data_IF_256417428780
#
_entry.id   IF_256417428780
#
_cell.length_a   1.000
_cell.length_b   1.000
_cell.length_c   1.000
_cell.angle_alpha   90.00
_cell.angle_beta   90.00
_cell.angle_gamma   90.00
#
_symmetry.space_group_name_H-M   'P 1'
#
loop_
_entity.id
_entity.type
_entity.pdbx_description
1 polymer ?
#
# COMPACT_ATOMS: atom_id res chain seq x y z
N UNK A 1 43.14 -13.82 -24.16
CA UNK A 1 42.17 -14.27 -23.26
C UNK A 1 40.98 -13.35 -22.58
N UNK A 2 39.85 -13.23 -23.12
CA UNK A 2 38.93 -12.16 -22.44
C UNK A 2 37.68 -12.54 -21.49
N UNK A 3 37.88 -11.81 -20.43
CA UNK A 3 37.56 -12.63 -19.30
C UNK A 3 35.84 -12.17 -19.70
N UNK A 4 35.03 -13.19 -19.65
CA UNK A 4 33.51 -13.15 -19.19
C UNK A 4 33.66 -11.69 -18.37
N UNK A 5 32.24 -10.83 -18.31
CA UNK A 5 31.92 -10.02 -17.32
C UNK A 5 31.50 -11.18 -16.29
N UNK A 6 32.11 -11.06 -14.98
CA UNK A 6 31.46 -11.24 -14.02
C UNK A 6 29.39 -11.04 -13.40
N UNK A 7 28.80 -11.80 -14.03
CA UNK A 7 27.41 -11.77 -13.57
C UNK A 7 27.43 -10.94 -12.41
N UNK A 8 27.26 -9.89 -11.95
CA UNK A 8 26.90 -8.68 -10.86
C UNK A 8 25.70 -9.56 -10.49
N UNK A 9 25.09 -9.71 -8.92
CA UNK A 9 24.47 -10.41 -8.25
C UNK A 9 23.41 -9.46 -9.01
N UNK A 10 22.06 -9.86 -8.91
CA UNK A 10 20.93 -8.92 -9.10
C UNK A 10 20.80 -7.72 -7.81
N UNK A 11 21.22 -6.54 -8.39
CA UNK A 11 21.43 -5.84 -7.35
C UNK A 11 20.23 -5.40 -6.70
N UNK A 12 19.70 -5.18 -5.31
CA UNK A 12 18.76 -5.04 -4.65
C UNK A 12 18.72 -3.15 -4.67
N UNK A 13 17.35 -2.66 -4.58
CA UNK A 13 17.42 -1.27 -4.27
C UNK A 13 16.23 -1.18 -3.14
N UNK A 14 16.72 -0.28 -2.50
CA UNK A 14 15.52 0.42 -1.52
C UNK A 14 14.88 1.70 -2.33
N UNK A 15 13.66 1.76 -2.12
CA UNK A 15 13.12 2.79 -3.02
C UNK A 15 12.03 3.88 -1.98
N UNK A 16 12.35 5.14 -1.26
CA UNK A 16 11.66 5.75 -0.63
C UNK A 16 10.39 5.71 -1.34
N UNK A 17 9.10 5.86 -1.19
CA UNK A 17 8.01 6.79 -1.91
C UNK A 17 7.54 7.23 -1.36
N UNK A 18 7.50 7.04 -0.52
CA UNK A 18 6.88 8.50 0.89
C UNK A 18 7.48 7.71 2.22
N UNK A 19 7.56 8.83 2.70
CA UNK A 19 8.46 9.14 4.07
C UNK A 19 7.55 10.01 4.98
N UNK A 20 6.38 10.04 5.01
CA UNK A 20 5.46 10.87 5.78
C UNK A 20 4.89 10.31 6.67
N UNK A 21 5.25 9.93 7.90
CA UNK A 21 4.32 9.33 9.28
C UNK A 21 3.11 10.12 9.67
N UNK A 22 2.39 9.16 9.71
CA UNK A 22 1.41 9.53 10.97
C UNK A 22 0.20 9.66 9.80
N UNK A 23 -1.28 9.71 10.55
CA UNK A 23 -2.30 9.72 9.39
C UNK A 23 -3.12 11.25 8.79
N UNK A 24 -2.50 12.15 9.52
CA UNK A 24 -2.34 13.65 8.80
C UNK A 24 -1.48 13.55 7.68
N UNK A 25 -2.27 13.84 6.21
CA UNK A 25 -1.70 14.05 5.10
C UNK A 25 -0.34 15.28 5.39
N UNK A 26 0.69 15.04 4.77
CA UNK A 26 1.89 16.35 4.63
C UNK A 26 1.69 16.63 3.38
N UNK A 27 1.49 18.47 3.11
CA UNK A 27 1.58 18.85 2.05
C UNK A 27 2.83 19.01 1.20
N UNK A 28 3.85 18.03 1.58
CA UNK A 28 5.50 18.05 1.10
C UNK A 28 5.87 16.55 1.05
N UNK A 29 5.69 15.80 1.62
CA UNK A 29 5.45 13.98 1.79
C UNK A 29 4.58 13.48 0.85
N UNK A 30 5.01 12.92 0.36
CA UNK A 30 4.00 11.37 0.33
C UNK A 30 3.72 10.20 1.44
N UNK A 31 2.64 9.79 1.87
CA UNK A 31 2.22 8.91 3.26
C UNK A 31 3.29 7.48 2.77
N UNK A 32 3.45 6.90 4.18
CA UNK A 32 4.53 5.98 4.02
C UNK A 32 4.33 4.71 3.12
N UNK A 33 5.37 4.69 2.31
CA UNK A 33 5.62 3.79 1.47
C UNK A 33 7.25 3.78 0.74
N UNK A 34 7.62 2.25 0.91
CA UNK A 34 8.56 1.80 0.51
C UNK A 34 8.83 0.77 -0.08
N UNK A 35 9.65 0.53 -1.64
CA UNK A 35 10.16 -0.54 -2.43
C UNK A 35 10.66 -0.94 -2.20
N UNK A 36 11.51 -2.12 -2.08
CA UNK A 36 12.24 -3.08 -2.14
C UNK A 36 12.61 -3.93 -3.33
N UNK A 37 13.23 -3.69 -4.49
CA UNK A 37 13.09 -4.22 -5.10
C UNK A 37 14.48 -5.13 -5.31
N UNK A 38 13.56 -6.60 -5.79
CA UNK A 38 14.88 -7.74 -6.02
C UNK A 38 14.63 -8.41 -7.36
N UNK A 39 15.81 -8.42 -8.24
CA UNK A 39 15.75 -9.05 -9.27
C UNK A 39 14.66 -8.65 -10.11
N UNK A 40 14.82 -7.00 -10.20
CA UNK A 40 13.71 -6.71 -10.97
C UNK A 40 11.98 -6.76 -10.27
N UNK A 41 12.09 -7.56 -9.19
CA UNK A 41 10.43 -7.17 -8.74
C UNK A 41 10.40 -6.40 -7.81
N UNK A 42 9.22 -6.07 -7.59
CA UNK A 42 8.98 -5.25 -6.73
C UNK A 42 7.92 -5.86 -5.20
N UNK A 43 8.50 -5.36 -3.97
CA UNK A 43 8.31 -5.44 -3.08
C UNK A 43 8.22 -4.80 -2.13
N UNK A 44 6.35 -3.97 -1.98
CA UNK A 44 6.33 -2.90 -1.45
C UNK A 44 5.99 -3.00 -0.38
N UNK A 45 6.10 -2.10 0.57
CA UNK A 45 5.89 -2.29 2.08
C UNK A 45 5.04 -0.71 2.48
N UNK A 46 3.97 -1.07 3.16
CA UNK A 46 2.64 -0.18 2.99
C UNK A 46 1.84 0.55 2.20
N UNK A 47 1.23 1.34 2.05
CA UNK A 47 0.61 1.50 1.42
C UNK A 47 -0.44 2.89 1.29
N UNK A 48 0.73 4.00 1.89
CA UNK A 48 0.17 5.41 2.42
C UNK A 48 -0.28 6.13 1.35
N UNK A 49 -0.66 7.40 1.51
CA UNK A 49 -1.26 8.49 0.96
C UNK A 49 -0.34 8.76 -0.61
N UNK A 50 -1.03 8.05 -1.88
CA UNK A 50 -0.43 9.04 -3.05
C UNK A 50 0.07 7.81 -3.45
N UNK A 51 0.52 6.70 -2.79
CA UNK A 51 1.74 5.27 -3.24
C UNK A 51 1.19 4.91 -4.65
N UNK A 52 0.48 4.65 -5.15
CA UNK A 52 0.06 4.78 -6.80
C UNK A 52 0.80 5.37 -7.74
N UNK A 53 0.66 6.83 -7.33
CA UNK A 53 1.46 7.86 -8.26
C UNK A 53 2.94 7.84 -7.70
N UNK A 54 3.38 7.75 -6.75
CA UNK A 54 5.30 7.55 -6.45
C UNK A 54 5.62 6.06 -6.93
N UNK A 55 4.06 4.96 -6.75
CA UNK A 55 4.82 3.68 -7.98
C UNK A 55 5.04 3.99 -9.17
N UNK A 56 4.22 4.77 -10.17
CA UNK A 56 4.34 4.97 -11.29
C UNK A 56 6.14 6.20 -11.33
N UNK A 57 5.47 7.42 -11.11
CA UNK A 57 6.87 7.81 -11.25
C UNK A 57 8.02 7.30 -10.93
N UNK A 58 8.14 6.36 -10.00
CA UNK A 58 9.44 5.32 -10.14
C UNK A 58 9.34 4.38 -11.35
N UNK A 59 8.65 4.08 -11.75
CA UNK A 59 8.43 3.39 -12.66
C UNK A 59 8.51 2.12 -12.40
N UNK A 60 8.41 1.33 -10.98
CA UNK A 60 7.54 0.09 -10.51
C UNK A 60 6.44 0.18 -10.73
N UNK A 61 5.39 0.48 -11.49
CA UNK A 61 4.12 0.18 -10.89
C UNK A 61 3.73 -1.25 -11.59
N UNK A 62 4.14 -1.72 -13.18
CA UNK A 62 3.95 -2.65 -13.73
C UNK A 62 4.63 -3.91 -13.33
N UNK A 63 6.04 -3.91 -12.34
CA UNK A 63 6.89 -5.03 -11.57
C UNK A 63 5.77 -5.36 -10.12
N UNK A 64 5.20 -5.04 -9.82
CA UNK A 64 4.45 -4.57 -8.10
C UNK A 64 4.07 -6.26 -8.51
N UNK A 65 5.29 -6.75 -7.38
CA UNK A 65 5.09 -8.06 -7.31
C UNK A 65 3.95 -8.47 -5.72
N UNK A 66 4.09 -8.10 -4.73
CA UNK A 66 4.41 -8.22 -3.14
C UNK A 66 3.82 -6.79 -2.74
N UNK A 67 2.38 -7.03 -1.50
CA UNK A 67 2.45 -5.84 -0.89
C UNK A 67 2.40 -6.29 0.77
N UNK A 68 3.17 -5.95 1.56
CA UNK A 68 2.91 -5.83 3.10
C UNK A 68 2.72 -4.69 3.78
N UNK A 69 0.98 -4.67 4.15
CA UNK A 69 0.88 -3.86 5.20
C UNK A 69 1.39 -4.40 6.57
N UNK A 70 1.97 -3.19 7.37
CA UNK A 70 2.70 -3.97 8.46
C UNK A 70 1.87 -3.79 9.44
N UNK A 71 0.83 -2.52 9.45
CA UNK A 71 -0.35 -2.61 10.67
C UNK A 71 -1.64 -2.06 9.94
N UNK A 72 -3.14 -1.40 10.23
CA UNK A 72 -3.94 -1.56 10.14
C UNK A 72 -4.15 0.39 10.17
N UNK A 73 -3.48 0.73 10.85
CA UNK A 73 -3.29 2.47 10.95
C UNK A 73 -3.90 3.04 9.39
N UNK A 74 -4.15 3.96 9.41
CA UNK A 74 -5.21 4.35 8.50
C UNK A 74 -3.48 5.58 7.20
N UNK A 75 -2.65 5.57 7.97
CA UNK A 75 -1.54 6.25 7.41
C UNK A 75 -0.37 5.16 6.63
N UNK A 76 -0.91 3.68 6.89
CA UNK A 76 0.20 2.52 6.15
C UNK A 76 -1.15 1.72 4.98
N UNK A 77 -2.45 2.24 4.87
CA UNK A 77 -3.69 0.91 4.02
C UNK A 77 -4.57 2.28 3.52
N UNK A 78 -4.57 3.82 3.84
CA UNK A 78 -5.60 4.58 2.81
C UNK A 78 -5.43 4.36 1.67
N UNK A 79 -4.86 4.11 1.22
CA UNK A 79 -4.50 4.12 -0.36
C UNK A 79 -4.30 2.36 -1.01
N UNK A 80 -4.70 1.76 -0.15
CA UNK A 80 -4.27 0.11 -0.56
C UNK A 80 -5.45 -0.03 -1.33
N UNK A 81 -6.64 0.35 -1.13
CA UNK A 81 -7.66 -0.34 -2.10
C UNK A 81 -7.30 0.59 -3.53
N UNK A 82 -7.06 1.86 -3.61
CA UNK A 82 -7.06 2.92 -4.82
C UNK A 82 -6.07 2.29 -5.40
N UNK A 83 -4.37 1.30 -4.78
CA UNK A 83 -3.57 0.73 -5.49
C UNK A 83 -4.06 -0.30 -6.83
N UNK A 84 -5.27 -1.00 -6.49
CA UNK A 84 -5.57 -2.39 -6.95
C UNK A 84 -6.50 -1.36 -8.09
N UNK A 85 -7.84 -0.51 -7.75
CA UNK A 85 -8.64 0.09 -8.45
C UNK A 85 -8.29 0.58 -9.39
N UNK A 86 -7.45 1.21 -9.62
CA UNK A 86 -6.84 2.60 -10.30
C UNK A 86 -5.85 1.67 -11.24
N UNK A 87 -5.30 0.48 -10.82
CA UNK A 87 -4.46 -0.91 -11.88
C UNK A 87 -5.29 -1.20 -12.78
N UNK A 88 -6.37 -1.85 -11.77
CA UNK A 88 -7.20 -2.95 -12.66
C UNK A 88 -7.30 -2.90 -13.99
N UNK A 89 -8.00 -1.76 -14.50
CA UNK A 89 -8.18 -1.57 -16.22
C UNK A 89 -7.18 -2.06 -17.02
N UNK A 90 -6.05 -1.41 -16.63
CA UNK A 90 -4.49 -1.91 -17.48
C UNK A 90 -3.60 -2.92 -17.34
N UNK A 91 -3.55 -2.97 -15.77
CA UNK A 91 -2.42 -4.43 -15.01
C UNK A 91 -3.11 -5.41 -15.35
N UNK A 92 -4.47 -5.68 -14.98
CA UNK A 92 -5.11 -6.64 -14.52
C UNK A 92 -4.29 -7.48 -13.40
N UNK A 93 -3.11 -7.34 -13.07
CA UNK A 93 -2.79 -7.86 -12.09
C UNK A 93 -2.29 -9.31 -12.35
N UNK A 94 -1.78 -9.36 -13.26
CA UNK A 94 -1.60 -10.67 -13.90
C UNK A 94 0.19 -10.68 -14.01
N UNK A 95 0.69 -12.09 -13.37
CA UNK A 95 0.52 -13.15 -12.34
C UNK A 95 -0.27 -11.77 -11.11
N UNK A 96 -1.35 -12.34 -10.12
CA UNK A 96 -1.85 -11.64 -9.18
C UNK A 96 -0.51 -11.36 -7.90
N UNK A 97 -0.63 -9.91 -7.61
CA UNK A 97 -0.16 -9.13 -6.68
C UNK A 97 -0.62 -10.44 -5.04
N UNK A 98 0.35 -10.75 -4.30
CA UNK A 98 0.31 -10.93 -3.13
C UNK A 98 0.15 -10.48 -2.12
N UNK A 99 -1.00 -10.25 -1.22
CA UNK A 99 -0.89 -9.03 -0.15
C UNK A 99 -0.75 -10.18 1.27
N UNK A 100 0.38 -9.48 2.10
CA UNK A 100 0.28 -9.53 3.71
C UNK A 100 -0.06 -8.31 4.51
N UNK A 101 -0.31 -8.78 5.24
CA UNK A 101 -0.87 -7.92 6.64
C UNK A 101 -1.53 -8.57 7.96
N UNK A 102 -1.46 -8.15 9.19
CA UNK A 102 -2.04 -8.74 9.89
C UNK A 102 -3.86 -9.05 9.96
N UNK A 103 -4.26 -10.06 10.99
CA UNK A 103 -5.72 -10.19 10.77
C UNK A 103 -6.57 -9.16 10.42
N UNK A 104 -7.67 -9.40 10.52
CA UNK A 104 -8.78 -8.15 10.77
C UNK A 104 -8.78 -7.40 12.08
N UNK A 105 -8.60 -5.68 12.09
CA UNK A 105 -8.58 -5.24 12.45
C UNK A 105 -9.87 -4.87 13.57
N UNK A 106 -11.03 -6.13 13.36
CA UNK A 106 -12.44 -5.77 13.84
C UNK A 106 -13.59 -4.46 12.57
N UNK A 107 -14.08 -4.10 13.57
CA UNK A 107 -15.00 -3.23 12.61
C UNK A 107 -14.14 -1.44 13.31
N UNK A 108 -14.83 -0.73 12.42
CA UNK A 108 -14.79 0.63 13.26
C UNK A 108 -15.02 0.94 14.83
N UNK A 109 -14.08 0.50 15.83
CA UNK A 109 -14.06 0.20 17.32
C UNK A 109 -13.69 1.91 17.88
N UNK A 110 -13.27 2.56 16.62
CA UNK A 110 -12.73 4.14 16.97
C UNK A 110 -13.54 5.55 17.24
N UNK A 111 -15.04 5.14 17.13
CA UNK A 111 -15.64 6.02 18.16
C UNK A 111 -16.62 5.26 18.88
N UNK A 112 -16.05 5.53 20.22
CA UNK A 112 -17.13 5.60 21.86
C UNK A 112 -18.18 5.81 21.28
N UNK A 113 -18.95 5.33 21.33
CA UNK A 113 -20.54 5.56 21.26
C UNK A 113 -20.92 6.63 22.06
N UNK A 114 -22.03 7.13 22.38
CA UNK A 114 -22.91 8.53 22.59
C UNK A 114 -23.38 7.78 24.06
N UNK A 115 -23.83 6.59 24.28
CA UNK A 115 -23.90 5.26 24.90
C UNK A 115 -23.27 4.01 25.12
N UNK A 116 -22.83 3.63 26.14
CA UNK A 116 -22.55 2.07 26.32
C UNK A 116 -23.77 0.97 25.31
N UNK A 117 -23.14 0.24 24.45
CA UNK A 117 -24.06 -0.60 23.82
C UNK A 117 -24.87 -0.49 22.43
N UNK A 118 -24.30 1.70 22.23
CA UNK A 118 -24.93 1.65 21.16
C UNK A 118 -23.92 1.47 19.82
N UNK A 119 -24.23 1.59 18.34
CA UNK A 119 -23.51 1.50 17.45
C UNK A 119 -22.91 3.26 17.30
N UNK A 120 -21.78 3.74 17.74
CA UNK A 120 -21.35 5.43 17.01
C UNK A 120 -21.08 5.50 15.59
N UNK A 121 -22.11 5.00 14.90
CA UNK A 121 -22.65 5.28 13.43
C UNK A 121 -24.19 5.00 13.16
N UNK A 122 -24.70 6.15 13.14
CA UNK A 122 -26.42 6.01 12.91
C UNK A 122 -26.63 5.51 12.07
N UNK A 123 -27.71 4.11 11.96
CA UNK A 123 -28.34 3.87 10.46
C UNK A 123 -29.09 4.83 10.28
N UNK A 124 -28.38 5.45 9.06
CA UNK A 124 -29.21 6.08 8.59
C UNK A 124 -30.18 5.67 7.10
N UNK A 125 -31.14 5.62 7.09
CA UNK A 125 -31.97 5.05 6.13
C UNK A 125 -32.01 3.05 6.27
N UNK A 126 -32.26 2.58 7.64
CA UNK A 126 -32.36 1.32 7.54
C UNK A 126 -33.02 0.36 7.09
N UNK A 127 -34.20 1.15 5.98
CA UNK A 127 -34.82 0.75 5.46
C UNK A 127 -34.61 0.78 3.55
N UNK A 128 -33.47 1.54 3.07
CA UNK A 128 -32.62 1.34 1.98
C UNK A 128 -31.00 1.78 2.13
N UNK A 129 -30.29 0.92 1.81
CA UNK A 129 -29.07 0.35 2.82
C UNK A 129 -28.32 0.88 1.48
#
# INVERSE_FOLDING_TARGET
MTTAPESAAPETKLVLLGTAGGPLPSPVRSGIATAVVVRGKVHLVDCGSGVTLQLRRARLLRDLHQVYLTHLHSDHDCDYFNLFLLGWPILQWNPPVHVHGPGPAGGLAALPPDRPGESPFPVVNPASP
#
